data_IF_152317239993
#
_entry.id   IF_152317239993
#
_cell.length_a   1.000
_cell.length_b   1.000
_cell.length_c   1.000
_cell.angle_alpha   90.00
_cell.angle_beta   90.00
_cell.angle_gamma   90.00
#
_symmetry.space_group_name_H-M   'P 1'
#
loop_
_entity.id
_entity.type
_entity.pdbx_description
1 polymer ?
#
# COMPACT_ATOMS: atom_id res chain seq x y z
N UNK A 1 38.59 16.62 -28.76
CA UNK A 1 37.49 16.99 -28.75
C UNK A 1 35.98 16.62 -29.54
N UNK A 2 36.02 15.51 -30.50
CA UNK A 2 34.99 15.03 -31.11
C UNK A 2 34.39 14.16 -30.08
N UNK A 3 34.16 13.30 -29.02
CA UNK A 3 33.25 12.67 -28.44
C UNK A 3 32.16 13.11 -27.97
N UNK A 4 32.33 14.40 -27.32
CA UNK A 4 31.26 15.48 -26.76
C UNK A 4 30.31 16.02 -27.74
N UNK A 5 30.63 16.29 -28.89
CA UNK A 5 30.05 16.45 -30.12
C UNK A 5 29.15 15.77 -30.55
N UNK A 6 29.52 14.31 -31.16
CA UNK A 6 28.74 13.38 -31.55
C UNK A 6 27.93 12.71 -30.84
N UNK A 7 27.95 13.01 -28.87
CA UNK A 7 27.13 12.90 -27.85
C UNK A 7 25.29 13.84 -28.21
N UNK A 8 25.98 15.12 -28.28
CA UNK A 8 25.01 15.96 -28.53
C UNK A 8 23.92 15.76 -29.41
N UNK A 9 24.94 15.23 -30.78
CA UNK A 9 24.05 15.83 -31.79
C UNK A 9 23.56 14.30 -31.70
N UNK A 10 23.94 12.95 -31.17
CA UNK A 10 23.13 11.72 -30.98
C UNK A 10 21.72 11.64 -30.11
N UNK A 11 22.25 12.73 -28.55
CA UNK A 11 20.85 13.24 -27.66
C UNK A 11 19.65 13.90 -28.80
N UNK A 12 20.43 14.92 -29.54
CA UNK A 12 19.22 15.43 -30.48
C UNK A 12 18.81 15.12 -31.70
N UNK A 13 19.14 13.96 -32.28
CA UNK A 13 18.36 13.11 -33.14
C UNK A 13 17.86 11.86 -32.38
N UNK A 14 17.88 11.95 -31.16
CA UNK A 14 17.45 10.55 -30.53
C UNK A 14 16.77 11.18 -29.24
N UNK A 15 16.10 12.21 -28.98
CA UNK A 15 15.72 12.42 -27.67
C UNK A 15 14.57 11.74 -27.53
N UNK A 16 13.56 11.16 -28.46
CA UNK A 16 12.27 10.78 -28.06
C UNK A 16 13.18 9.17 -27.65
N UNK A 17 13.61 8.84 -27.69
CA UNK A 17 14.14 7.34 -27.51
C UNK A 17 14.49 7.61 -25.51
N UNK A 18 15.61 8.52 -25.68
CA UNK A 18 15.79 8.87 -24.20
C UNK A 18 14.88 9.63 -23.05
N UNK A 19 13.69 10.31 -23.66
CA UNK A 19 12.92 10.84 -22.89
C UNK A 19 11.73 9.36 -22.77
N UNK A 20 11.59 8.52 -23.30
CA UNK A 20 10.90 7.12 -22.98
C UNK A 20 11.66 6.21 -22.17
N UNK A 21 12.99 6.11 -22.50
CA UNK A 21 13.33 5.62 -21.82
C UNK A 21 13.90 6.25 -20.45
N UNK A 22 13.96 7.60 -20.27
CA UNK A 22 13.60 7.89 -18.69
C UNK A 22 12.37 8.03 -18.01
N UNK A 23 11.19 8.14 -18.93
CA UNK A 23 9.89 7.82 -18.21
C UNK A 23 9.67 6.47 -17.82
N UNK A 24 10.17 5.30 -18.48
CA UNK A 24 10.11 3.69 -18.10
C UNK A 24 11.27 3.62 -17.07
N UNK A 25 12.45 4.15 -16.60
CA UNK A 25 13.56 4.37 -15.42
C UNK A 25 12.59 4.30 -14.36
N UNK A 26 11.92 5.68 -14.86
CA UNK A 26 11.44 6.57 -13.23
C UNK A 26 9.86 6.03 -13.11
N UNK A 27 9.53 5.48 -13.88
CA UNK A 27 8.33 4.46 -13.54
C UNK A 27 8.63 2.74 -12.81
N UNK A 28 10.20 2.62 -13.16
CA UNK A 28 10.28 1.46 -12.50
C UNK A 28 10.94 1.66 -10.94
N UNK A 29 11.85 2.86 -11.09
CA UNK A 29 12.40 3.46 -9.87
C UNK A 29 10.99 3.63 -7.93
N UNK A 30 9.64 4.01 -9.01
CA UNK A 30 9.05 4.71 -8.26
C UNK A 30 8.28 3.47 -7.87
N UNK A 31 8.09 2.19 -8.60
CA UNK A 31 8.16 0.52 -8.08
C UNK A 31 8.62 -0.01 -6.61
N UNK A 32 9.93 0.54 -7.26
CA UNK A 32 10.90 -0.03 -5.92
C UNK A 32 10.63 0.37 -4.40
N UNK A 33 10.69 2.47 -4.80
CA UNK A 33 10.59 3.13 -3.74
C UNK A 33 8.81 2.47 -2.82
N UNK A 34 7.83 2.60 -3.98
CA UNK A 34 6.97 1.85 -3.24
C UNK A 34 6.81 0.75 -2.28
N UNK A 35 7.69 -0.40 -2.79
CA UNK A 35 7.90 -1.05 -2.27
C UNK A 35 8.89 -1.21 -0.63
N UNK A 36 9.37 -0.23 -0.43
CA UNK A 36 10.83 0.17 0.39
C UNK A 36 9.52 0.50 1.56
N UNK A 37 8.65 1.38 0.85
CA UNK A 37 7.68 2.01 1.77
C UNK A 37 6.83 1.05 2.44
N UNK A 38 6.39 0.30 1.24
CA UNK A 38 5.54 -1.06 2.32
C UNK A 38 6.24 -1.88 3.42
N UNK A 39 7.50 -2.31 2.59
CA UNK A 39 8.50 -2.84 3.64
C UNK A 39 8.76 -2.07 5.22
N UNK A 40 8.70 -0.92 4.93
CA UNK A 40 9.17 -0.24 6.28
C UNK A 40 7.72 0.15 7.31
N UNK A 41 7.03 -0.03 6.41
CA UNK A 41 5.53 -0.38 7.42
C UNK A 41 5.14 -1.31 8.24
N UNK A 42 5.88 -2.70 7.41
CA UNK A 42 5.63 -4.09 7.75
C UNK A 42 6.42 -4.52 8.95
N UNK A 43 8.24 -3.82 8.69
CA UNK A 43 8.59 -4.24 9.88
C UNK A 43 8.83 -3.17 11.21
N UNK A 44 8.13 -1.86 10.91
CA UNK A 44 7.89 -0.92 12.14
C UNK A 44 6.04 -0.29 11.89
N UNK A 45 5.01 -1.83 11.89
CA UNK A 45 3.71 -1.15 11.89
C UNK A 45 3.32 -0.27 13.03
N UNK A 46 2.46 0.63 12.98
CA UNK A 46 2.51 2.05 13.70
C UNK A 46 0.25 2.03 13.55
N UNK A 47 -0.19 2.52 14.59
CA UNK A 47 -2.00 2.78 14.48
C UNK A 47 -1.92 3.31 13.49
N UNK A 48 -3.57 3.19 13.37
CA UNK A 48 -3.66 3.86 11.44
C UNK A 48 -2.87 3.61 10.11
N UNK A 49 -2.35 2.89 10.09
CA UNK A 49 -1.30 1.67 8.95
C UNK A 49 -2.09 0.86 8.37
N UNK A 50 -2.45 1.07 6.96
CA UNK A 50 -3.48 0.58 5.91
C UNK A 50 -2.47 -0.57 5.22
N UNK A 51 -3.17 -2.08 5.27
CA UNK A 51 -2.64 -2.98 4.89
C UNK A 51 -3.38 -3.54 3.80
N UNK A 52 -3.11 -3.72 2.55
CA UNK A 52 -3.51 -4.65 1.65
C UNK A 52 -3.45 -5.87 1.14
N UNK A 53 -4.81 -6.78 1.50
CA UNK A 53 -4.48 -8.34 1.63
C UNK A 53 -5.18 -8.81 0.98
N UNK A 54 -4.84 -10.31 0.89
CA UNK A 54 -5.75 -11.26 0.35
C UNK A 54 -6.19 -12.05 0.95
N UNK A 55 -6.72 -11.67 1.24
CA UNK A 55 -8.15 -12.50 2.86
C UNK A 55 -8.50 -13.71 2.92
N UNK A 56 -8.66 -14.46 1.26
CA UNK A 56 -9.30 -15.22 1.34
C UNK A 56 -7.55 -16.76 1.77
N UNK A 57 -6.67 -16.51 1.53
CA UNK A 57 -5.24 -16.64 2.03
C UNK A 57 -5.01 -16.84 3.31
N UNK A 58 -5.69 -15.43 4.09
CA UNK A 58 -5.66 -15.87 5.60
C UNK A 58 -7.16 -16.71 6.19
N UNK A 59 -7.49 -16.63 5.16
CA UNK A 59 -9.49 -17.55 5.78
C UNK A 59 -9.82 -18.37 4.75
N UNK A 60 -9.86 -19.26 4.14
CA UNK A 60 -10.22 -20.15 3.34
C UNK A 60 -11.65 -20.40 3.24
N UNK A 61 -12.26 -20.01 4.87
CA UNK A 61 -13.58 -19.77 4.90
C UNK A 61 -14.44 -18.47 3.99
N UNK A 62 -13.87 -17.41 3.68
CA UNK A 62 -13.94 -16.49 2.96
C UNK A 62 -14.27 -16.44 1.73
N UNK A 63 -14.81 -15.49 1.07
CA UNK A 63 -15.42 -15.37 -0.48
C UNK A 63 -14.26 -15.42 -1.28
N UNK A 64 -13.82 -16.41 -2.39
CA UNK A 64 -13.11 -16.20 -2.90
C UNK A 64 -12.89 -15.18 -4.22
N UNK A 65 -14.17 -15.02 -4.48
CA UNK A 65 -14.95 -13.81 -5.18
C UNK A 65 -14.58 -12.16 -4.53
N UNK A 66 -14.40 -11.63 -3.14
CA UNK A 66 -14.29 -10.52 -2.87
C UNK A 66 -12.85 -10.74 -1.90
N UNK A 67 -11.50 -11.46 -2.27
CA UNK A 67 -10.70 -11.58 -1.32
C UNK A 67 -9.82 -10.08 -1.06
N UNK A 68 -9.83 -9.40 -2.01
CA UNK A 68 -9.08 -8.46 -1.82
C UNK A 68 -9.57 -7.33 -1.00
N UNK A 69 -8.81 -6.98 0.67
CA UNK A 69 -9.42 -6.27 1.19
C UNK A 69 -8.81 -5.54 2.24
N UNK A 70 -8.76 -4.02 2.28
CA UNK A 70 -8.06 -3.09 3.20
C UNK A 70 -8.29 -3.69 4.46
N UNK A 71 -6.94 -3.75 5.14
CA UNK A 71 -6.95 -4.01 6.55
C UNK A 71 -6.39 -2.21 7.09
N UNK A 72 -6.81 -1.71 8.76
CA UNK A 72 -6.32 -0.72 9.33
C UNK A 72 -6.28 -1.36 10.48
N UNK A 73 -5.04 -1.12 10.97
CA UNK A 73 -4.02 -1.15 11.97
C UNK A 73 -4.60 -0.33 12.95
N UNK A 74 -5.35 -0.60 14.32
CA UNK A 74 -6.26 -0.44 15.56
C UNK A 74 -5.22 0.04 16.56
N UNK A 75 -4.67 -1.35 16.78
CA UNK A 75 -3.72 -1.06 17.82
C UNK A 75 -2.01 -1.64 17.81
N UNK A 76 -0.88 -1.81 18.15
CA UNK A 76 0.51 -2.03 18.13
C UNK A 76 0.78 -2.42 19.72
N UNK A 77 1.14 -3.47 19.57
CA UNK A 77 1.52 -4.09 21.13
C UNK A 77 3.60 -4.39 20.64
N UNK A 78 4.27 -4.33 21.60
CA UNK A 78 5.50 -5.14 21.67
C UNK A 78 5.92 -6.47 20.33
N UNK A 79 4.35 -7.21 20.65
CA UNK A 79 4.82 -8.41 20.12
C UNK A 79 4.03 -8.62 19.04
N UNK A 80 2.54 -8.02 18.99
CA UNK A 80 1.04 -7.88 18.09
C UNK A 80 0.31 -6.86 17.23
N UNK A 81 -0.03 -7.04 16.27
CA UNK A 81 -0.82 -6.02 16.15
C UNK A 81 -2.69 -6.06 16.06
N UNK A 82 -3.40 -5.15 16.42
CA UNK A 82 -4.64 -5.86 15.65
C UNK A 82 -5.35 -4.68 14.95
N UNK A 83 -5.70 -5.81 13.85
CA UNK A 83 -6.35 -4.87 12.65
C UNK A 83 -7.64 -5.12 12.79
N UNK A 84 -8.10 -3.84 11.91
CA UNK A 84 -9.90 -3.90 11.43
C UNK A 84 -9.65 -4.30 9.95
N UNK A 85 -10.61 -5.17 9.81
CA UNK A 85 -11.47 -5.88 8.29
C UNK A 85 -11.77 -4.95 7.19
N UNK A 86 -11.42 -4.42 6.26
CA UNK A 86 -12.10 -3.74 5.67
C UNK A 86 -13.64 -4.66 5.08
N UNK A 87 -15.09 -4.43 4.86
CA UNK A 87 -15.62 -4.93 4.18
C UNK A 87 -16.29 -5.09 2.69
N UNK A 88 -15.50 -4.14 2.19
CA UNK A 88 -15.34 -4.13 1.07
C UNK A 88 -14.19 -4.82 0.20
N UNK A 89 -14.07 -5.76 -0.68
CA UNK A 89 -13.35 -6.41 -1.19
C UNK A 89 -13.83 -6.46 -3.04
N UNK A 90 -12.66 -6.72 -3.29
CA UNK A 90 -12.40 -6.77 -4.69
C UNK A 90 -11.73 -8.27 -5.17
N UNK A 91 -12.06 -8.69 -6.70
CA UNK A 91 -11.89 -9.84 -7.30
C UNK A 91 -10.41 -9.90 -7.82
N UNK A 92 -9.48 -9.23 -8.11
CA UNK A 92 -8.04 -8.64 -8.59
C UNK A 92 -7.08 -8.24 -7.56
N UNK A 93 -5.90 -7.94 -7.34
CA UNK A 93 -5.65 -7.20 -6.42
C UNK A 93 -5.18 -6.16 -7.00
N UNK A 94 -6.06 -4.27 -6.46
CA UNK A 94 -6.37 -3.16 -6.92
C UNK A 94 -5.12 -2.72 -5.93
N UNK A 95 -4.87 -1.37 -6.63
CA UNK A 95 -3.93 -0.10 -6.35
C UNK A 95 -4.73 0.35 -4.58
N UNK A 96 -4.01 0.54 -4.04
CA UNK A 96 -4.25 1.16 -2.53
C UNK A 96 -5.48 2.37 -3.03
N UNK A 97 -5.33 3.07 -3.32
CA UNK A 97 -6.08 4.41 -3.69
C UNK A 97 -7.36 3.97 -4.03
N UNK A 98 -7.80 3.19 -4.82
CA UNK A 98 -9.30 2.17 -5.17
C UNK A 98 -9.98 1.69 -3.86
N UNK A 99 -9.22 1.53 -3.02
CA UNK A 99 -9.69 0.92 -1.61
C UNK A 99 -10.35 1.82 -0.75
N UNK A 100 -9.67 2.95 -1.01
CA UNK A 100 -9.66 4.05 -0.09
C UNK A 100 -10.35 5.56 -0.65
N UNK A 101 -10.08 5.41 -2.04
CA UNK A 101 -11.63 6.58 -3.06
C UNK A 101 -12.45 7.11 -2.77
N UNK A 102 -12.81 8.10 -2.36
CA UNK A 102 -13.95 9.45 -2.20
C UNK A 102 -14.25 8.95 -0.55
N UNK A 103 -13.35 8.94 0.20
CA UNK A 103 -13.27 8.62 1.85
C UNK A 103 -14.28 7.64 1.99
N UNK A 104 -14.39 6.25 1.55
CA UNK A 104 -14.83 5.31 2.14
C UNK A 104 -14.51 4.78 3.42
N UNK A 105 -13.39 4.87 4.05
CA UNK A 105 -12.99 4.40 5.19
C UNK A 105 -13.59 5.05 6.03
N UNK A 106 -14.27 6.49 5.88
CA UNK A 106 -14.95 7.33 6.68
C UNK A 106 -15.91 7.64 7.05
N UNK A 107 -16.75 7.63 5.77
CA UNK A 107 -18.02 7.93 4.97
C UNK A 107 -19.23 6.49 4.73
N UNK A 108 -18.83 5.38 4.33
CA UNK A 108 -19.67 4.40 4.87
C UNK A 108 -19.85 3.50 5.95
N UNK A 109 -20.91 3.78 6.77
CA UNK A 109 -21.38 3.07 7.86
C UNK A 109 -20.89 1.46 8.23
N UNK A 110 -20.33 0.56 7.29
CA UNK A 110 -19.76 -0.58 7.33
C UNK A 110 -18.88 -1.05 6.45
N UNK A 111 -17.97 0.44 6.90
CA UNK A 111 -16.59 0.09 5.99
C UNK A 111 -15.86 -1.17 6.68
N UNK A 112 -15.72 -1.05 7.86
CA UNK A 112 -15.32 -2.16 8.46
C UNK A 112 -15.87 -3.22 9.32
N UNK A 113 -15.55 -4.35 9.03
CA UNK A 113 -16.14 -5.86 9.86
C UNK A 113 -16.09 -5.48 11.48
N UNK A 114 -17.11 -5.99 12.53
CA UNK A 114 -17.14 -5.89 13.67
C UNK A 114 -16.07 -6.56 14.43
N UNK A 115 -15.77 -7.47 13.92
CA UNK A 115 -14.50 -8.18 14.46
C UNK A 115 -13.14 -8.27 14.19
N UNK A 116 -12.94 -7.99 14.82
CA UNK A 116 -11.26 -7.60 14.48
C UNK A 116 -10.49 -8.74 14.75
N UNK A 117 -8.86 -8.84 14.06
CA UNK A 117 -8.15 -9.71 13.77
C UNK A 117 -6.77 -9.61 14.23
N UNK A 118 -5.69 -10.26 15.34
CA UNK A 118 -4.69 -10.14 15.84
C UNK A 118 -3.72 -10.69 15.56
N UNK A 119 -2.64 -10.13 15.07
CA UNK A 119 -1.38 -11.44 14.57
C UNK A 119 -0.15 -10.54 15.13
N UNK A 120 0.81 -11.72 15.12
CA UNK A 120 2.05 -11.49 15.42
C UNK A 120 3.29 -10.63 14.65
N UNK A 121 3.71 -9.87 14.89
CA UNK A 121 4.64 -9.22 14.35
C UNK A 121 5.66 -10.45 13.03
N UNK A 122 5.78 -11.06 13.60
CA UNK A 122 5.91 -12.38 13.14
C UNK A 122 5.32 -12.61 11.66
N UNK A 123 4.10 -13.22 12.32
CA UNK A 123 3.23 -13.50 11.07
C UNK A 123 2.98 -12.19 10.21
N UNK A 124 2.96 -10.99 10.38
CA UNK A 124 3.10 -10.18 9.55
C UNK A 124 4.36 -9.57 8.40
N UNK A 125 5.23 -10.12 9.36
CA UNK A 125 6.11 -9.82 8.18
C UNK A 125 6.05 -11.71 7.02
N UNK A 126 6.01 -12.12 7.80
CA UNK A 126 5.51 -13.74 6.82
C UNK A 126 4.47 -13.89 5.65
N UNK A 127 3.30 -13.09 6.45
CA UNK A 127 2.25 -12.40 5.34
C UNK A 127 2.85 -11.96 4.01
N UNK A 128 3.79 -10.55 4.41
CA UNK A 128 4.31 -9.99 3.34
C UNK A 128 5.15 -10.50 2.73
N UNK A 129 6.20 -11.35 3.27
CA UNK A 129 6.86 -11.92 1.83
C UNK A 129 6.53 -13.32 1.32
N UNK A 130 5.41 -14.01 1.97
CA UNK A 130 4.03 -14.46 1.06
C UNK A 130 3.44 -14.08 -0.04
N UNK A 131 3.43 -12.49 0.06
CA UNK A 131 2.55 -11.92 -1.01
C UNK A 131 1.28 -11.80 -0.92
N UNK A 132 0.50 -12.44 0.09
CA UNK A 132 -0.61 -12.53 1.04
C UNK A 132 -0.80 -10.70 1.39
N UNK A 133 0.12 -10.11 1.96
CA UNK A 133 -0.03 -8.67 2.16
C UNK A 133 0.98 -8.22 0.74
N UNK A 134 -0.10 -7.20 0.09
CA UNK A 134 0.52 -6.95 -1.61
C UNK A 134 1.51 -5.64 -1.27
N UNK A 135 0.81 -4.85 -0.27
CA UNK A 135 0.75 -3.33 -0.42
C UNK A 135 0.45 -2.64 1.22
N UNK A 136 1.28 -1.80 1.69
CA UNK A 136 1.07 -1.15 2.77
C UNK A 136 1.04 0.32 2.63
N UNK A 137 0.37 1.03 3.52
CA UNK A 137 -0.01 2.51 3.34
C UNK A 137 -0.14 3.31 5.21
N UNK A 138 1.20 4.28 5.19
CA UNK A 138 0.88 4.96 6.46
C UNK A 138 -0.10 6.38 5.82
N UNK A 139 -0.67 6.90 6.40
CA UNK A 139 -1.53 8.07 6.02
C UNK A 139 -0.04 8.97 6.10
N UNK A 140 -0.41 9.83 5.86
CA UNK A 140 0.32 11.45 5.45
C UNK A 140 -0.79 12.72 6.29
N UNK A 141 -0.49 12.32 7.86
CA UNK A 141 -1.60 13.11 8.68
C UNK A 141 -2.79 12.46 8.85
N UNK A 142 -4.07 12.39 7.91
CA UNK A 142 -5.02 12.14 7.67
C UNK A 142 -5.21 11.50 6.31
N UNK A 143 -4.31 12.20 5.41
CA UNK A 143 -4.28 11.62 3.92
C UNK A 143 -4.10 10.80 3.85
N UNK A 144 -4.47 9.58 2.86
CA UNK A 144 -3.78 8.43 2.02
C UNK A 144 -4.26 9.31 0.06
N UNK A 145 -2.76 9.38 -0.39
CA UNK A 145 -3.01 9.33 -2.12
C UNK A 145 -4.04 10.63 -2.25
N UNK A 146 -4.04 11.53 -1.38
CA UNK A 146 -5.23 12.78 -1.40
C UNK A 146 -6.61 12.53 -0.91
N UNK A 147 -7.20 11.10 -0.44
CA UNK A 147 -8.34 10.65 0.40
C UNK A 147 -8.15 10.52 1.65
N UNK A 148 -9.14 11.20 2.31
CA UNK A 148 -9.40 11.34 4.01
C UNK A 148 -9.60 9.79 4.15
N UNK A 149 -8.65 9.19 5.13
CA UNK A 149 -8.61 7.76 5.53
C UNK A 149 -8.77 7.82 7.27
N UNK A 150 -8.65 8.79 8.02
CA UNK A 150 -8.59 8.50 9.16
C UNK A 150 -8.95 9.70 9.63
N UNK A 151 -10.07 9.53 10.91
CA UNK A 151 -10.21 11.37 11.88
C UNK A 151 -8.78 11.63 12.28
N UNK A 152 -8.66 13.45 12.32
CA UNK A 152 -7.64 14.00 13.05
C UNK A 152 -7.47 13.72 14.55
N UNK A 153 -8.42 13.09 15.16
CA UNK A 153 -8.05 12.02 16.50
C UNK A 153 -7.16 10.97 16.21
N UNK A 154 -7.26 10.66 15.23
CA UNK A 154 -6.71 8.81 15.05
C UNK A 154 -5.09 9.15 14.72
N UNK A 155 -5.02 10.15 13.94
CA UNK A 155 -3.83 11.26 13.72
C UNK A 155 -2.46 10.91 14.91
N UNK A 156 -2.11 9.66 14.80
CA UNK A 156 -0.84 9.18 15.68
C UNK A 156 0.56 10.60 15.31
N UNK A 157 0.54 10.91 16.42
CA UNK A 157 2.00 12.19 16.96
C UNK A 157 3.08 10.67 17.41
N UNK A 158 4.24 10.80 17.05
CA UNK A 158 5.24 10.23 17.28
C UNK A 158 5.87 10.96 18.54
#
# INVERSE_FOLDING_TARGET
MGKRAGFIEFVKNHWEILAVGSLIAIYLLHGQYLQAVASTIISQPRKSDFLFVDYYELDRSSDIKYRFVPLKVIATDEQNITVAVGNIGFSEPVLPETHIKFDKPLLLRNYYRKNHLRFSRKELSSMYENGIIYDARRPQNIYISGWIVIKLSEVYTD
#
